data_IF_403352084120
#
_entry.id   IF_403352084120
#
_cell.length_a   1.000
_cell.length_b   1.000
_cell.length_c   1.000
_cell.angle_alpha   90.00
_cell.angle_beta   90.00
_cell.angle_gamma   90.00
#
_symmetry.space_group_name_H-M   'P 1'
#
loop_
_entity.id
_entity.type
_entity.pdbx_description
1 polymer ?
#
# COMPACT_ATOMS: atom_id res chain seq x y z
N UNK A 1 -34.89 -24.45 12.30
CA UNK A 1 -33.80 -24.48 12.80
C UNK A 1 -33.26 -23.28 11.47
N UNK A 2 -33.22 -22.06 11.82
CA UNK A 2 -32.40 -21.13 10.67
C UNK A 2 -30.56 -21.58 10.64
N UNK A 3 -30.62 -21.91 9.10
CA UNK A 3 -28.84 -22.07 9.12
C UNK A 3 -28.58 -20.39 8.98
N UNK A 4 -27.97 -20.42 9.53
CA UNK A 4 -26.79 -19.10 9.63
C UNK A 4 -26.02 -19.04 8.13
N UNK A 5 -26.54 -18.54 6.99
CA UNK A 5 -25.64 -18.35 5.98
C UNK A 5 -24.39 -17.77 6.00
N UNK A 6 -23.24 -18.42 6.17
CA UNK A 6 -21.90 -17.94 6.05
C UNK A 6 -21.90 -17.00 5.13
N UNK A 7 -21.42 -15.50 5.62
CA UNK A 7 -21.58 -14.46 4.55
C UNK A 7 -20.32 -14.83 3.99
N UNK A 8 -19.57 -15.14 3.03
CA UNK A 8 -18.87 -14.61 2.12
C UNK A 8 -18.06 -13.35 2.13
N UNK A 9 -17.35 -13.34 2.97
CA UNK A 9 -16.61 -12.07 3.11
C UNK A 9 -15.53 -11.81 1.71
N UNK A 10 -15.35 -10.73 1.26
CA UNK A 10 -14.49 -10.41 0.20
C UNK A 10 -13.27 -10.60 0.02
N UNK A 11 -11.95 -11.21 -0.49
CA UNK A 11 -11.15 -11.67 -0.20
C UNK A 11 -10.26 -10.63 -1.31
N UNK A 12 -9.39 -9.69 -1.10
CA UNK A 12 -8.51 -9.13 -2.29
C UNK A 12 -6.95 -9.52 -2.22
N UNK A 13 -6.03 -9.64 -3.27
CA UNK A 13 -4.85 -9.43 -3.31
C UNK A 13 -4.52 -8.36 -4.19
N UNK A 14 -3.59 -8.23 -3.22
CA UNK A 14 -3.04 -6.31 -3.44
C UNK A 14 -1.28 -6.27 -3.74
N UNK A 15 -0.87 -5.50 -3.74
CA UNK A 15 0.62 -5.35 -3.94
C UNK A 15 0.55 -3.54 -3.49
N UNK A 16 1.89 -3.35 -2.67
CA UNK A 16 2.14 -1.94 -2.16
C UNK A 16 3.45 -1.83 -2.43
N UNK A 17 4.10 -0.32 -2.89
CA UNK A 17 5.29 0.07 -3.07
C UNK A 17 5.34 0.87 -1.68
N UNK A 18 6.86 0.52 -1.17
CA UNK A 18 7.22 1.16 -0.57
C UNK A 18 8.48 2.09 -1.62
N UNK A 19 8.01 2.95 -2.26
CA UNK A 19 9.17 4.08 -2.66
C UNK A 19 10.12 5.11 -1.32
N UNK A 20 11.39 4.47 -1.85
CA UNK A 20 12.34 5.11 -1.06
C UNK A 20 13.32 6.10 -1.54
N UNK A 21 12.57 7.76 -1.37
CA UNK A 21 13.94 8.64 -2.21
C UNK A 21 14.36 9.47 -1.10
N UNK A 22 15.26 9.73 -1.15
CA UNK A 22 15.99 10.60 -0.13
C UNK A 22 16.27 10.63 1.33
N UNK A 23 16.61 9.09 1.36
CA UNK A 23 16.07 9.10 2.67
C UNK A 23 14.78 8.72 3.44
N UNK A 24 13.63 9.18 2.79
CA UNK A 24 12.20 9.07 3.17
C UNK A 24 11.29 8.20 2.14
N UNK A 25 10.36 7.45 2.87
CA UNK A 25 9.40 6.66 2.03
C UNK A 25 7.96 7.91 1.74
N UNK A 26 7.54 7.08 0.80
CA UNK A 26 6.06 8.03 0.28
C UNK A 26 5.09 7.38 0.47
N UNK A 27 4.17 8.21 1.72
CA UNK A 27 2.90 7.16 1.84
C UNK A 27 1.55 8.20 1.41
N UNK A 28 0.43 7.45 1.12
CA UNK A 28 -0.67 8.42 0.88
C UNK A 28 -1.80 8.22 1.31
N UNK A 29 -2.46 9.15 1.74
CA UNK A 29 -3.75 9.35 2.69
C UNK A 29 -5.06 8.28 1.67
N UNK A 30 -6.14 7.70 1.94
CA UNK A 30 -6.87 7.19 1.32
C UNK A 30 -8.33 7.95 1.11
N UNK A 31 -9.40 8.42 0.40
CA UNK A 31 -10.28 8.93 0.50
C UNK A 31 -11.25 8.73 1.82
N UNK A 32 -12.04 9.23 1.70
CA UNK A 32 -13.08 8.71 3.07
C UNK A 32 -14.46 8.01 2.55
N UNK A 33 -14.20 6.76 2.23
CA UNK A 33 -14.89 5.70 1.72
C UNK A 33 -14.15 4.37 2.32
N UNK A 34 -15.26 3.71 3.22
CA UNK A 34 -15.35 2.18 3.46
C UNK A 34 -14.93 2.69 4.95
N UNK A 35 -14.28 1.07 5.80
CA UNK A 35 -13.52 0.97 6.45
C UNK A 35 -11.96 1.94 7.01
N UNK A 36 -11.69 1.78 5.54
CA UNK A 36 -9.98 2.28 5.97
C UNK A 36 -10.27 3.99 5.22
N UNK A 37 -11.39 4.67 5.71
CA UNK A 37 -11.74 5.66 4.96
C UNK A 37 -10.68 6.79 5.58
N UNK A 38 -10.05 7.96 4.93
CA UNK A 38 -8.81 8.65 5.52
C UNK A 38 -7.59 8.44 6.25
N UNK A 39 -7.55 6.96 6.19
CA UNK A 39 -6.40 5.81 6.58
C UNK A 39 -4.61 6.34 5.62
N UNK A 40 -3.83 6.07 6.17
CA UNK A 40 -2.42 6.38 5.41
C UNK A 40 -2.02 5.06 5.33
N UNK A 41 -1.63 5.10 3.48
CA UNK A 41 -1.08 3.39 2.90
C UNK A 41 0.21 4.08 2.15
N UNK A 42 0.53 2.52 2.02
CA UNK A 42 1.67 2.55 0.99
C UNK A 42 0.64 2.75 -0.17
N UNK A 43 1.28 3.82 -1.31
CA UNK A 43 0.15 3.34 -2.55
C UNK A 43 0.50 1.74 -3.46
N UNK A 44 -0.81 1.49 -3.95
CA UNK A 44 -0.56 0.01 -5.05
C UNK A 44 -1.87 0.19 -5.32
N UNK A 45 -2.38 -1.31 -5.38
CA UNK A 45 -3.33 -1.35 -5.36
C UNK A 45 -3.65 -3.75 -5.82
N UNK A 46 -4.80 -3.80 -7.19
CA UNK A 46 -4.99 -5.15 -7.06
C UNK A 46 -4.51 -5.30 -7.99
N UNK A 47 -4.20 -7.11 -7.76
CA UNK A 47 -3.40 -7.95 -8.17
C UNK A 47 -4.59 -8.74 -9.69
N UNK A 48 -4.57 -8.07 -11.11
CA UNK A 48 -5.12 -8.25 -11.90
C UNK A 48 -5.06 -9.59 -12.31
N UNK A 49 -5.94 -10.48 -12.98
CA UNK A 49 -5.64 -12.19 -13.60
C UNK A 49 -4.63 -12.15 -14.22
N UNK A 50 -3.71 -12.85 -14.40
CA UNK A 50 -2.76 -12.91 -15.40
C UNK A 50 -1.19 -12.04 -14.71
N UNK A 51 -1.49 -11.13 -14.07
CA UNK A 51 -0.43 -10.74 -13.30
C UNK A 51 0.41 -10.93 -12.47
N UNK A 52 1.52 -10.62 -12.27
CA UNK A 52 2.68 -11.08 -11.66
C UNK A 52 2.47 -9.94 -10.42
N UNK A 53 2.70 -9.84 -9.32
CA UNK A 53 2.74 -9.06 -8.03
C UNK A 53 3.77 -7.78 -8.78
N UNK A 54 4.25 -7.94 -9.36
CA UNK A 54 5.39 -6.78 -9.99
C UNK A 54 5.06 -6.07 -11.22
N UNK A 55 4.56 -7.23 -12.00
CA UNK A 55 3.30 -5.86 -13.02
C UNK A 55 2.14 -5.09 -12.73
N UNK A 56 1.59 -5.86 -11.51
CA UNK A 56 0.27 -4.94 -11.18
C UNK A 56 1.00 -4.02 -10.57
N UNK A 57 2.20 -4.19 -9.70
CA UNK A 57 2.54 -3.03 -8.52
C UNK A 57 2.93 -1.60 -10.04
N UNK A 58 3.74 -2.29 -10.90
CA UNK A 58 4.18 -1.27 -11.73
C UNK A 58 2.86 -0.40 -12.65
N UNK A 59 2.29 -0.94 -12.92
CA UNK A 59 0.60 -0.54 -13.02
C UNK A 59 -0.39 -0.01 -12.55
N UNK A 60 -0.27 -0.13 -10.94
CA UNK A 60 -0.89 0.07 -10.37
C UNK A 60 -0.32 1.98 -9.92
N UNK A 61 0.85 2.17 -9.90
CA UNK A 61 1.75 3.44 -9.63
C UNK A 61 1.73 4.16 -10.99
N UNK A 62 1.83 3.42 -11.99
CA UNK A 62 1.51 4.44 -13.40
C UNK A 62 0.01 5.09 -13.78
N UNK A 63 -1.02 3.84 -13.30
CA UNK A 63 -2.44 4.36 -13.26
C UNK A 63 -2.38 5.52 -12.28
N UNK A 64 -2.63 5.35 -11.36
CA UNK A 64 -2.70 6.33 -9.89
C UNK A 64 -1.89 7.31 -10.14
N UNK A 65 -0.78 7.46 -10.26
CA UNK A 65 -0.26 8.79 -9.56
C UNK A 65 1.06 8.97 -10.54
N UNK A 66 0.86 8.55 -11.99
CA UNK A 66 1.76 8.66 -13.19
C UNK A 66 3.12 8.71 -13.18
N UNK A 67 3.61 8.21 -12.38
CA UNK A 67 4.97 7.76 -12.40
C UNK A 67 5.25 6.28 -12.56
N UNK A 68 5.95 6.19 -13.51
CA UNK A 68 7.30 4.89 -13.88
C UNK A 68 8.37 4.46 -12.35
N UNK A 69 8.40 3.00 -11.85
CA UNK A 69 8.75 3.09 -11.14
C UNK A 69 9.32 1.63 -11.55
N UNK A 70 10.60 1.49 -10.35
CA UNK A 70 11.44 -0.01 -10.61
C UNK A 70 11.05 -0.53 -9.25
N UNK A 71 10.74 -2.17 -9.35
CA UNK A 71 10.40 -2.44 -8.27
C UNK A 71 12.01 -3.46 -7.97
N UNK A 72 11.94 -3.13 -6.91
CA UNK A 72 13.44 -3.61 -6.25
C UNK A 72 12.83 -5.15 -5.32
N UNK A 73 13.60 -4.74 -3.72
CA UNK A 73 13.09 -6.73 -2.90
C UNK A 73 12.38 -6.49 -2.35
N UNK A 74 11.49 -7.44 -2.42
CA UNK A 74 9.95 -8.13 -1.40
C UNK A 74 10.74 -7.75 -0.15
N UNK A 75 9.40 -7.20 0.51
CA UNK A 75 9.56 -6.46 1.89
C UNK A 75 8.73 -7.83 2.65
N UNK A 76 7.82 -7.91 2.43
CA UNK A 76 6.73 -8.83 3.61
C UNK A 76 5.77 -9.18 2.73
N UNK A 77 4.78 -10.05 3.28
CA UNK A 77 3.32 -10.48 2.88
C UNK A 77 2.64 -10.14 3.79
N UNK A 78 1.55 -9.51 3.83
CA UNK A 78 0.56 -9.17 5.00
C UNK A 78 -0.91 -9.91 4.89
N UNK A 79 -1.64 -10.52 5.80
CA UNK A 79 -2.49 -11.16 5.48
C UNK A 79 -3.40 -10.02 6.82
N UNK A 80 -4.80 -9.54 6.35
CA UNK A 80 -4.87 -8.89 7.45
C UNK A 80 -6.76 -8.82 6.72
N UNK A 81 -7.67 -9.10 8.20
CA UNK A 81 -9.07 -9.31 7.86
C UNK A 81 -9.46 -8.29 8.82
N UNK A 82 -10.24 -7.07 7.99
CA UNK A 82 -10.82 -6.40 8.28
C UNK A 82 -12.58 -6.67 8.56
N UNK A 83 -13.29 -5.96 9.06
CA UNK A 83 -14.69 -6.12 9.75
C UNK A 83 -15.59 -6.23 8.20
N UNK A 84 -14.93 -6.06 7.09
CA UNK A 84 -15.53 -5.89 5.87
C UNK A 84 -15.63 -6.67 4.74
N UNK A 85 -13.87 -6.96 4.78
CA UNK A 85 -13.10 -7.80 3.50
C UNK A 85 -11.98 -8.34 4.49
N UNK A 86 -11.38 -9.23 3.53
CA UNK A 86 -9.86 -9.58 4.12
C UNK A 86 -9.01 -9.33 3.12
N UNK A 87 -7.83 -9.28 3.38
CA UNK A 87 -6.78 -8.75 2.18
C UNK A 87 -5.38 -9.46 2.24
N UNK A 88 -4.69 -9.59 1.19
CA UNK A 88 -3.29 -10.32 1.55
C UNK A 88 -2.87 -9.17 0.51
N UNK A 89 -1.80 -8.29 1.23
CA UNK A 89 -0.80 -7.60 0.56
C UNK A 89 0.36 -7.45 0.35
N UNK A 90 1.13 -7.63 -0.88
CA UNK A 90 2.62 -7.65 -1.04
C UNK A 90 3.59 -6.54 -1.28
N UNK A 91 3.89 -6.47 -0.18
CA UNK A 91 4.93 -5.37 -0.45
C UNK A 91 6.09 -5.51 -1.14
N UNK A 92 6.48 -4.42 -2.10
CA UNK A 92 7.90 -4.18 -2.67
C UNK A 92 8.97 -3.33 -2.57
N UNK A 93 9.83 -2.73 -2.44
CA UNK A 93 10.71 -1.92 -2.34
C UNK A 93 10.81 -1.33 -3.51
N UNK A 94 10.72 -0.13 -4.25
CA UNK A 94 10.81 0.43 -5.45
C UNK A 94 11.34 1.64 -4.95
N UNK A 95 11.86 2.20 -6.63
CA UNK A 95 12.42 3.51 -6.82
C UNK A 95 11.96 4.54 -8.09
N UNK A 96 11.77 5.32 -7.87
CA UNK A 96 11.16 6.17 -9.21
C UNK A 96 12.49 6.24 -10.04
N UNK A 97 11.45 6.44 -11.13
CA UNK A 97 12.50 6.17 -12.80
C UNK A 97 12.07 7.53 -13.23
N UNK A 98 10.89 7.88 -13.62
CA UNK A 98 10.27 9.15 -14.25
C UNK A 98 8.69 9.38 -13.37
N UNK A 99 8.53 10.87 -13.19
CA UNK A 99 7.13 11.54 -12.59
C UNK A 99 7.37 11.70 -11.05
N UNK A 100 6.33 11.99 -10.38
CA UNK A 100 6.29 12.86 -9.34
C UNK A 100 5.17 12.55 -8.44
N UNK A 101 4.77 11.15 -8.78
CA UNK A 101 3.67 10.58 -7.82
C UNK A 101 2.20 11.59 -7.63
N UNK A 102 1.84 12.21 -9.23
CA UNK A 102 0.82 12.91 -8.52
C UNK A 102 -0.41 12.35 -8.30
N UNK A 103 -1.43 12.86 -7.40
CA UNK A 103 -1.92 12.37 -6.72
C UNK A 103 -3.54 12.69 -7.73
N UNK A 104 -4.22 11.13 -7.71
CA UNK A 104 -5.88 11.24 -8.74
C UNK A 104 -6.28 10.40 -7.67
N UNK A 105 -6.40 9.61 -6.83
CA UNK A 105 -7.51 9.40 -6.36
C UNK A 105 -6.94 9.29 -4.43
N UNK A 106 -6.13 9.54 -4.14
CA UNK A 106 -5.84 9.84 -3.01
C UNK A 106 -5.93 11.81 -2.60
N UNK A 107 -6.15 11.67 -1.21
CA UNK A 107 -6.38 12.76 -0.51
C UNK A 107 -5.21 13.56 -0.32
N UNK A 108 -4.00 12.97 -0.04
CA UNK A 108 -2.83 13.72 0.53
C UNK A 108 -1.96 12.83 0.61
N UNK A 109 -0.86 13.22 0.48
CA UNK A 109 0.99 12.48 0.18
C UNK A 109 1.55 13.29 1.34
N UNK A 110 2.45 12.18 1.41
CA UNK A 110 3.63 12.38 2.53
C UNK A 110 4.91 11.71 2.01
N UNK A 111 6.05 12.87 2.58
CA UNK A 111 7.37 11.58 2.42
C UNK A 111 7.72 11.72 3.82
N UNK A 112 8.06 10.86 4.14
CA UNK A 112 8.74 10.26 5.81
C UNK A 112 10.24 9.73 5.89
N UNK A 113 10.44 10.51 6.63
CA UNK A 113 11.70 10.13 7.46
C UNK A 113 11.38 8.87 8.58
N UNK A 114 12.43 8.09 8.90
CA UNK A 114 12.64 6.85 9.68
C UNK A 114 11.28 7.91 11.04
N UNK A 115 11.55 8.72 11.36
CA UNK A 115 11.38 9.55 12.73
C UNK A 115 9.46 9.86 12.53
N UNK A 116 9.26 10.08 11.44
CA UNK A 116 8.24 10.27 11.16
C UNK A 116 6.68 9.47 10.87
N UNK A 117 7.56 8.17 10.79
CA UNK A 117 6.94 6.94 10.30
C UNK A 117 5.71 6.70 11.50
N UNK A 118 5.61 6.96 13.18
CA UNK A 118 4.63 6.76 13.56
C UNK A 118 3.52 8.30 13.47
N UNK A 119 4.09 9.04 12.75
CA UNK A 119 2.89 10.39 12.47
C UNK A 119 1.97 10.19 12.08
N UNK A 120 1.85 9.31 10.84
CA UNK A 120 0.26 9.27 10.37
C UNK A 120 -0.71 8.03 10.80
N UNK A 121 -1.96 8.30 10.51
CA UNK A 121 -2.97 6.87 11.27
C UNK A 121 -3.08 5.93 9.79
N UNK A 122 -2.06 4.77 10.23
CA UNK A 122 -1.92 3.72 9.04
C UNK A 122 -3.10 3.43 9.02
N UNK A 123 -3.38 2.38 8.16
CA UNK A 123 -4.50 1.45 7.48
C UNK A 123 -3.19 0.35 8.53
N UNK A 124 -4.84 -0.23 9.01
CA UNK A 124 -4.16 -1.77 10.14
C UNK A 124 -3.10 -2.49 9.19
N UNK A 125 -3.95 -2.99 7.68
CA UNK A 125 -2.74 -3.77 6.90
C UNK A 125 -1.06 -3.42 6.50
N UNK A 126 -1.32 -1.56 6.77
CA UNK A 126 -0.12 -1.28 6.39
C UNK A 126 0.93 -1.10 7.83
N UNK A 127 0.34 -0.93 8.87
CA UNK A 127 1.18 -1.24 9.54
C UNK A 127 2.39 -2.01 9.91
N UNK A 128 2.30 -3.60 9.74
CA UNK A 128 3.56 -4.44 9.46
C UNK A 128 4.88 -4.21 8.72
N UNK A 129 4.06 -3.41 7.41
CA UNK A 129 5.27 -3.20 6.38
C UNK A 129 6.11 -1.77 7.20
N UNK A 130 5.36 -0.97 7.85
CA UNK A 130 5.74 0.23 8.77
C UNK A 130 7.04 -0.48 9.74
N UNK A 131 6.84 -1.33 10.45
CA UNK A 131 7.42 -2.08 11.04
C UNK A 131 8.73 -2.61 10.82
N UNK A 132 8.29 -3.16 9.57
CA UNK A 132 9.53 -3.81 8.71
C UNK A 132 10.20 -2.80 8.25
N UNK A 133 10.12 -1.74 7.74
CA UNK A 133 10.88 -0.81 7.00
C UNK A 133 11.51 -0.05 7.82
N UNK A 134 11.23 0.30 8.87
CA UNK A 134 12.27 1.12 9.54
C UNK A 134 14.22 0.89 9.55
N UNK A 135 14.12 -0.11 9.55
CA UNK A 135 15.05 -0.92 9.24
C UNK A 135 16.12 -0.14 8.02
N UNK A 136 15.10 0.43 7.05
CA UNK A 136 15.52 0.53 5.78
C UNK A 136 15.91 2.18 5.88
N UNK A 137 15.45 2.57 6.47
CA UNK A 137 15.96 4.47 6.53
C UNK A 137 16.52 4.68 7.35
N UNK A 138 17.40 6.04 6.84
CA UNK A 138 19.06 6.10 7.80
C UNK A 138 17.56 7.54 9.34
N UNK A 139 18.50 7.06 9.91
CA UNK A 139 18.33 7.83 11.41
C UNK A 139 18.72 9.69 10.86
#
# INVERSE_FOLDING_TARGET
MIEKKAVLMKHVEVVAAVIIKNEKVFCAQRKDIGETAKKWEFPGGKIEAGETPQEALAREIFEELNTEIEIGNFITTVNHQYNTFSITMHAYQATIITGNLTLSEHLDSRWLSRDELSIPDWAAADIPIVEKIAGLLSV
#
